data_IF_572943094895
#
_entry.id   IF_572943094895
#
_cell.length_a   1.000
_cell.length_b   1.000
_cell.length_c   1.000
_cell.angle_alpha   90.00
_cell.angle_beta   90.00
_cell.angle_gamma   90.00
#
_symmetry.space_group_name_H-M   'P 1'
#
loop_
_entity.id
_entity.type
_entity.pdbx_description
1 polymer ?
#
# COMPACT_ATOMS: atom_id res chain seq x y z
N UNK A 1 19.95 1.48 9.35
CA UNK A 1 18.44 1.37 8.94
C UNK A 1 17.40 2.59 9.53
N UNK A 2 18.17 3.48 10.29
CA UNK A 2 17.53 4.78 10.71
C UNK A 2 17.36 5.51 9.32
N UNK A 3 18.38 6.06 9.03
CA UNK A 3 18.82 6.96 7.82
C UNK A 3 17.39 6.17 6.31
N UNK A 4 17.43 4.75 6.44
CA UNK A 4 16.51 4.85 5.12
C UNK A 4 15.14 4.01 5.15
N UNK A 5 15.12 4.08 6.80
CA UNK A 5 13.28 4.35 7.05
C UNK A 5 12.95 5.72 7.42
N UNK A 6 14.04 6.64 8.24
CA UNK A 6 13.80 7.69 8.29
C UNK A 6 13.09 8.71 7.48
N UNK A 7 14.51 8.45 6.36
CA UNK A 7 14.53 8.81 4.70
C UNK A 7 13.17 8.64 4.14
N UNK A 8 12.21 7.29 4.11
CA UNK A 8 11.34 7.42 3.52
C UNK A 8 10.20 7.97 4.28
N UNK A 9 10.14 8.19 5.43
CA UNK A 9 8.68 8.85 6.00
C UNK A 9 9.11 10.50 5.58
N UNK A 10 10.42 10.84 5.86
CA UNK A 10 10.66 12.13 5.45
C UNK A 10 10.19 12.40 3.75
N UNK A 11 10.15 11.44 3.20
CA UNK A 11 9.93 11.55 1.32
C UNK A 11 8.60 11.44 1.38
N UNK A 12 7.96 10.70 1.60
CA UNK A 12 6.12 10.46 2.14
C UNK A 12 6.10 11.89 2.66
N UNK A 13 6.68 12.71 3.72
CA UNK A 13 5.62 14.02 4.36
C UNK A 13 6.28 14.91 2.97
N UNK A 14 7.09 15.07 2.29
CA UNK A 14 7.53 15.78 1.25
C UNK A 14 6.70 15.45 -0.16
N UNK A 15 6.28 14.24 -0.11
CA UNK A 15 5.44 13.93 -1.34
C UNK A 15 3.89 14.27 -0.93
N UNK A 16 3.76 14.80 -0.05
CA UNK A 16 2.33 15.38 0.43
C UNK A 16 1.75 16.48 0.58
N UNK A 17 3.22 16.75 0.88
CA UNK A 17 3.38 18.63 0.77
C UNK A 17 2.85 19.20 -0.31
N UNK A 18 3.66 18.77 -1.62
CA UNK A 18 3.60 19.02 -3.21
C UNK A 18 2.23 19.27 -3.35
N UNK A 19 1.39 18.43 -3.30
CA UNK A 19 -0.40 18.38 -3.86
C UNK A 19 -0.90 19.43 -2.94
N UNK A 20 -1.00 19.03 -0.99
CA UNK A 20 -1.65 19.88 -0.14
C UNK A 20 -1.36 21.35 -0.54
N UNK A 21 -0.19 21.63 -0.75
CA UNK A 21 0.36 23.25 -0.81
C UNK A 21 -0.43 23.86 -2.63
N UNK A 22 -0.68 23.03 -3.14
CA UNK A 22 -0.77 23.44 -4.67
C UNK A 22 -2.75 23.87 -4.29
N UNK A 23 -3.56 23.07 -3.25
CA UNK A 23 -5.38 23.40 -3.17
C UNK A 23 -5.73 24.71 -2.97
N UNK A 24 -6.82 24.85 -3.35
CA UNK A 24 -7.41 26.00 -2.94
C UNK A 24 -7.75 26.39 -1.72
N UNK A 25 -8.02 25.58 -0.73
CA UNK A 25 -8.07 25.43 0.49
C UNK A 25 -6.78 26.06 1.33
N UNK A 26 -5.51 26.05 0.72
CA UNK A 26 -4.31 26.29 1.34
C UNK A 26 -3.66 27.64 1.10
N UNK A 27 -4.33 28.37 0.46
CA UNK A 27 -3.87 29.62 -0.31
C UNK A 27 -4.19 30.84 0.70
N UNK A 28 -4.47 30.43 1.33
CA UNK A 28 -4.79 31.84 2.33
C UNK A 28 -2.34 31.82 3.07
N UNK A 29 -1.95 33.15 3.24
CA UNK A 29 -0.98 33.24 2.49
C UNK A 29 -0.36 32.83 3.45
N UNK A 30 -0.48 32.70 4.67
CA UNK A 30 0.32 32.33 6.07
C UNK A 30 0.74 30.59 5.75
N UNK A 31 -0.56 29.80 5.80
CA UNK A 31 -0.91 29.00 5.47
C UNK A 31 0.38 28.13 4.86
N UNK A 32 0.21 28.35 3.21
CA UNK A 32 1.28 28.39 1.52
C UNK A 32 2.26 27.92 2.65
N UNK A 33 2.63 29.21 2.92
CA UNK A 33 4.34 29.38 3.43
C UNK A 33 4.87 28.64 4.74
N UNK A 34 3.90 27.81 5.38
CA UNK A 34 4.28 27.07 6.52
C UNK A 34 4.31 26.03 5.71
N UNK A 35 3.71 25.57 4.52
CA UNK A 35 3.67 23.97 4.11
C UNK A 35 5.37 23.82 3.18
N UNK A 36 5.44 24.60 2.49
CA UNK A 36 6.38 25.40 1.72
C UNK A 36 7.90 25.56 2.67
N UNK A 37 7.70 25.85 3.84
CA UNK A 37 8.63 25.68 4.51
C UNK A 37 8.60 24.64 5.24
N UNK A 38 7.98 24.08 5.84
CA UNK A 38 7.95 22.41 5.99
C UNK A 38 8.80 21.67 5.21
N UNK A 39 8.34 21.19 4.00
CA UNK A 39 9.00 20.85 2.82
C UNK A 39 10.47 21.02 2.83
N UNK A 40 10.85 22.12 2.80
CA UNK A 40 11.93 23.12 2.97
C UNK A 40 12.78 22.33 4.23
N UNK A 41 12.53 22.29 5.24
CA UNK A 41 13.30 21.63 6.91
C UNK A 41 13.54 20.33 6.59
N UNK A 42 12.03 19.80 5.89
CA UNK A 42 12.19 18.42 5.92
C UNK A 42 13.59 17.61 5.34
N UNK A 43 13.59 18.37 4.07
CA UNK A 43 15.12 18.01 3.19
C UNK A 43 15.88 18.49 3.42
N UNK A 44 16.21 19.56 4.42
CA UNK A 44 17.49 19.76 4.86
C UNK A 44 17.98 18.43 6.19
N UNK A 45 16.73 18.10 7.35
CA UNK A 45 17.03 17.45 7.62
C UNK A 45 17.69 15.92 7.22
N UNK A 46 17.04 15.53 6.26
CA UNK A 46 17.72 14.50 5.50
C UNK A 46 18.66 14.22 5.40
N UNK A 47 19.49 15.76 4.61
CA UNK A 47 20.64 15.76 4.66
C UNK A 47 22.28 15.45 5.64
N UNK A 48 21.15 14.97 6.92
CA UNK A 48 21.57 15.20 8.09
C UNK A 48 21.59 13.30 8.57
N UNK A 49 20.82 12.34 8.26
CA UNK A 49 20.26 11.05 8.00
C UNK A 49 21.18 10.19 7.84
N UNK A 50 22.38 10.18 6.78
CA UNK A 50 23.55 9.62 6.67
C UNK A 50 24.49 9.72 7.79
N UNK A 51 24.65 11.10 7.90
CA UNK A 51 25.89 10.65 9.15
C UNK A 51 25.51 10.76 10.20
N UNK A 52 24.25 11.22 10.77
CA UNK A 52 23.47 10.50 11.90
C UNK A 52 23.81 8.99 12.17
N UNK A 53 23.30 8.32 11.19
CA UNK A 53 23.46 6.69 11.28
C UNK A 53 24.80 5.84 11.75
N UNK A 54 25.90 6.81 10.82
CA UNK A 54 27.11 6.34 10.64
C UNK A 54 27.52 6.78 12.67
N UNK A 55 26.94 7.77 13.24
CA UNK A 55 27.20 8.38 14.12
C UNK A 55 26.88 8.25 15.98
N UNK A 56 25.47 7.39 15.36
CA UNK A 56 24.56 6.90 16.29
C UNK A 56 25.54 5.55 17.44
N UNK A 57 26.13 5.16 16.64
CA UNK A 57 27.02 3.71 17.22
C UNK A 57 27.84 4.39 18.59
N UNK A 58 28.36 5.69 18.82
CA UNK A 58 29.29 5.93 19.60
C UNK A 58 28.48 7.02 20.26
N UNK A 59 27.07 7.97 19.93
CA UNK A 59 27.09 9.11 20.26
C UNK A 59 25.33 8.85 20.85
N UNK A 60 25.09 8.77 22.08
CA UNK A 60 23.76 8.79 22.42
C UNK A 60 22.98 9.52 22.32
N UNK A 61 23.81 10.86 22.37
CA UNK A 61 23.14 12.34 21.88
C UNK A 61 22.49 12.35 20.25
N UNK A 62 22.60 11.44 19.43
CA UNK A 62 22.55 11.29 18.42
C UNK A 62 21.37 10.43 17.87
N UNK A 63 21.49 9.29 18.81
CA UNK A 63 20.31 8.32 18.88
C UNK A 63 18.99 9.33 19.61
N UNK A 64 19.44 9.83 20.10
CA UNK A 64 18.09 10.50 20.84
C UNK A 64 17.67 11.67 19.82
N UNK A 65 18.52 12.09 19.23
CA UNK A 65 18.21 13.08 17.89
C UNK A 65 17.38 12.39 16.79
N UNK A 66 17.70 11.06 16.71
CA UNK A 66 16.91 10.27 15.71
C UNK A 66 15.52 9.88 16.02
N UNK A 67 15.58 9.84 17.37
CA UNK A 67 14.33 9.31 18.27
C UNK A 67 13.19 10.05 18.09
N UNK A 68 13.88 11.35 18.60
CA UNK A 68 12.78 12.78 18.45
C UNK A 68 12.56 12.87 16.72
N UNK A 69 13.32 12.51 15.83
CA UNK A 69 12.93 12.87 14.28
C UNK A 69 12.30 11.94 14.34
N UNK A 70 12.16 10.40 14.62
CA UNK A 70 11.11 9.88 13.86
C UNK A 70 9.62 9.88 14.14
N UNK A 71 9.45 10.81 15.64
CA UNK A 71 8.18 11.32 16.44
C UNK A 71 7.78 11.94 15.13
N UNK A 72 8.70 13.46 15.40
CA UNK A 72 8.21 14.31 14.69
C UNK A 72 8.13 14.10 13.04
N UNK A 73 8.27 13.00 12.55
CA UNK A 73 8.68 13.04 11.01
C UNK A 73 6.98 12.00 10.74
N UNK A 74 6.63 11.19 12.07
CA UNK A 74 5.83 10.40 11.99
C UNK A 74 3.99 11.56 12.07
N UNK A 75 4.48 12.29 13.14
CA UNK A 75 3.61 13.58 13.22
C UNK A 75 3.00 14.25 12.09
N UNK A 76 4.34 14.90 11.19
CA UNK A 76 4.30 15.55 9.65
C UNK A 76 3.30 14.81 9.10
N UNK A 77 3.62 13.19 8.64
CA UNK A 77 2.76 12.24 7.66
C UNK A 77 1.08 12.28 8.29
N UNK A 78 1.03 11.74 9.76
CA UNK A 78 -0.45 11.75 9.90
C UNK A 78 -1.19 13.37 9.99
N UNK A 79 -0.49 14.53 10.19
CA UNK A 79 -1.18 15.74 9.45
C UNK A 79 -1.11 16.21 8.83
N UNK A 80 -0.54 15.85 7.70
CA UNK A 80 -0.71 15.42 6.26
C UNK A 80 -2.01 14.99 5.44
N UNK A 81 -1.86 13.81 6.34
CA UNK A 81 -2.79 12.84 5.71
C UNK A 81 -4.05 13.32 6.69
N UNK A 82 -4.40 13.73 7.67
CA UNK A 82 -5.35 15.00 8.18
C UNK A 82 -5.81 16.01 7.07
N UNK A 83 -4.94 16.24 6.96
CA UNK A 83 -5.28 17.18 5.57
C UNK A 83 -5.61 16.51 4.23
N UNK A 84 -5.20 16.11 4.06
CA UNK A 84 -5.50 15.21 2.45
C UNK A 84 -6.77 14.48 2.89
N UNK A 85 -7.48 14.04 3.33
CA UNK A 85 -8.71 13.54 3.95
C UNK A 85 -9.49 14.57 3.85
N UNK A 86 -9.63 15.47 4.52
CA UNK A 86 -10.44 16.87 4.63
C UNK A 86 -10.22 17.34 3.11
N UNK A 87 -9.29 17.55 2.19
CA UNK A 87 -9.44 18.24 0.61
C UNK A 87 -10.40 16.97 -0.18
N UNK A 88 -10.58 15.71 0.26
CA UNK A 88 -11.15 14.89 -0.39
C UNK A 88 -12.61 14.45 0.19
N UNK A 89 -13.32 14.79 1.21
CA UNK A 89 -13.92 15.04 1.93
C UNK A 89 -14.94 16.06 1.25
N UNK A 90 -14.60 16.62 1.12
CA UNK A 90 -15.12 18.32 0.82
C UNK A 90 -15.06 18.91 -0.56
N UNK A 91 -14.13 17.69 -1.50
CA UNK A 91 -14.60 17.83 -3.04
C UNK A 91 -15.46 17.30 -3.41
N UNK A 92 -15.94 15.63 -2.36
CA UNK A 92 -16.99 15.19 -2.13
C UNK A 92 -17.92 15.49 -1.62
N UNK A 93 -18.21 16.34 -0.98
CA UNK A 93 -19.60 16.77 -0.32
C UNK A 93 -19.83 17.68 -1.31
N UNK A 94 -19.05 18.81 -1.93
CA UNK A 94 -19.28 19.88 -3.28
C UNK A 94 -20.38 19.57 -4.53
N UNK A 95 -19.36 17.79 -4.63
CA UNK A 95 -20.01 16.83 -5.96
C UNK A 95 -21.25 16.40 -5.18
N UNK A 96 -21.74 16.54 -4.04
CA UNK A 96 -23.26 15.08 -3.48
C UNK A 96 -24.24 16.58 -3.61
N UNK A 97 -23.61 18.00 -3.18
CA UNK A 97 -24.43 19.16 -3.46
C UNK A 97 -24.64 19.61 -4.50
N UNK A 98 -24.91 19.18 -5.58
CA UNK A 98 -25.18 19.69 -6.89
C UNK A 98 -26.50 19.00 -7.63
N UNK A 99 -26.96 18.07 -6.74
CA UNK A 99 -28.32 17.77 -6.33
C UNK A 99 -29.48 17.87 -5.44
N UNK A 100 -29.13 18.94 -4.61
CA UNK A 100 -30.37 19.75 -3.79
C UNK A 100 -29.98 20.96 -3.51
N UNK A 101 -30.98 22.00 -4.08
CA UNK A 101 -31.37 23.28 -3.71
C UNK A 101 -31.76 23.53 -2.23
N UNK A 102 -31.16 24.11 -1.31
CA UNK A 102 -31.57 24.79 0.32
C UNK A 102 -32.04 24.25 1.03
N UNK A 103 -30.98 24.20 2.02
CA UNK A 103 -30.98 25.22 2.92
C UNK A 103 -29.67 24.69 4.15
N UNK A 104 -29.25 25.55 4.51
CA UNK A 104 -28.13 26.03 5.81
C UNK A 104 -27.63 24.68 6.14
N UNK A 105 -26.04 24.70 5.61
CA UNK A 105 -24.80 24.76 6.65
C UNK A 105 -23.62 25.56 5.75
N UNK A 106 -23.77 26.67 5.49
CA UNK A 106 -22.30 27.00 4.48
C UNK A 106 -22.01 27.87 6.39
N UNK A 107 -21.09 26.92 6.84
CA UNK A 107 -20.00 27.15 8.12
C UNK A 107 -18.62 27.33 7.73
N UNK A 108 -18.52 28.36 6.68
CA UNK A 108 -17.29 29.34 6.71
C UNK A 108 -16.34 29.26 7.97
N UNK A 109 -17.18 29.21 9.19
CA UNK A 109 -16.57 28.99 10.39
C UNK A 109 -15.88 27.15 10.58
N UNK A 110 -16.57 26.30 10.20
CA UNK A 110 -15.78 25.55 10.02
C UNK A 110 -14.14 25.08 9.16
N UNK A 111 -14.62 25.48 7.99
CA UNK A 111 -13.43 25.77 7.07
C UNK A 111 -12.27 26.61 7.61
N UNK A 112 -12.46 27.86 8.45
CA UNK A 112 -11.80 28.42 9.01
C UNK A 112 -10.98 27.99 10.31
N UNK A 113 -12.00 27.11 11.15
CA UNK A 113 -11.52 26.34 11.75
C UNK A 113 -10.56 25.33 11.97
N UNK A 114 -10.76 25.08 11.06
CA UNK A 114 -9.60 23.54 10.83
C UNK A 114 -8.60 23.81 10.04
N UNK A 115 -8.61 25.09 9.00
CA UNK A 115 -7.29 25.91 8.64
C UNK A 115 -6.38 26.23 9.99
N UNK A 116 -7.08 26.66 10.49
CA UNK A 116 -6.38 27.12 11.96
C UNK A 116 -6.08 26.37 12.57
N UNK A 117 -6.85 25.08 12.93
CA UNK A 117 -6.27 23.61 13.53
C UNK A 117 -4.68 22.93 12.97
N UNK A 118 -5.41 23.36 11.53
CA UNK A 118 -3.66 22.77 10.54
C UNK A 118 -2.93 23.59 10.47
N UNK A 119 -2.96 25.01 10.76
CA UNK A 119 -1.66 25.61 10.46
C UNK A 119 -1.17 25.86 11.96
N UNK A 120 -1.75 25.83 12.87
CA UNK A 120 -1.21 25.28 14.84
C UNK A 120 -0.69 24.22 14.50
N UNK A 121 -1.07 22.74 14.13
CA UNK A 121 -0.23 21.76 14.06
C UNK A 121 1.12 21.66 12.97
N UNK A 122 1.23 22.43 11.87
CA UNK A 122 2.47 22.80 11.26
C UNK A 122 3.24 23.94 11.52
N UNK A 123 2.83 24.40 12.18
CA UNK A 123 3.78 25.17 13.18
C UNK A 123 4.28 24.73 14.37
N UNK A 124 3.73 23.91 14.80
CA UNK A 124 4.18 23.20 16.26
C UNK A 124 5.46 21.93 15.26
N UNK A 125 4.92 21.26 14.24
CA UNK A 125 6.26 20.18 13.47
C UNK A 125 7.11 21.52 13.25
N UNK A 126 6.92 22.56 12.51
CA UNK A 126 8.08 23.23 12.13
C UNK A 126 8.98 23.47 13.71
N UNK A 127 8.40 24.14 14.68
CA UNK A 127 8.86 24.23 15.60
C UNK A 127 9.95 23.02 16.13
N UNK A 128 9.45 21.83 16.01
CA UNK A 128 10.20 20.37 16.06
C UNK A 128 11.19 20.16 15.49
N UNK A 129 10.86 20.78 14.40
CA UNK A 129 12.10 20.26 12.96
C UNK A 129 13.45 21.95 13.18
N UNK A 130 12.58 23.17 13.38
CA UNK A 130 13.73 23.91 13.62
C UNK A 130 14.69 23.39 14.82
N UNK A 131 13.96 23.27 15.98
CA UNK A 131 14.86 22.45 17.11
C UNK A 131 15.90 21.31 17.03
N UNK A 132 14.87 20.60 16.13
CA UNK A 132 16.08 19.78 16.17
C UNK A 132 17.10 19.53 14.70
N UNK A 133 16.99 20.58 14.10
CA UNK A 133 18.08 21.24 12.96
C UNK A 133 19.15 22.02 13.68
N UNK A 134 18.79 22.87 14.52
CA UNK A 134 19.91 23.40 15.82
C UNK A 134 20.19 22.48 16.28
N UNK A 135 20.19 21.59 17.13
CA UNK A 135 20.79 20.33 17.49
C UNK A 135 21.17 19.55 16.86
N UNK A 136 20.94 19.44 15.70
CA UNK A 136 22.06 18.32 14.60
C UNK A 136 23.57 19.38 14.55
N UNK A 137 23.40 20.49 14.47
CA UNK A 137 24.59 21.06 14.10
C UNK A 137 25.24 21.56 15.68
N UNK A 138 24.68 21.32 16.88
CA UNK A 138 25.07 21.05 17.98
C UNK A 138 25.67 19.69 18.38
N UNK A 139 25.61 18.91 17.85
CA UNK A 139 26.08 17.50 17.96
C UNK A 139 26.87 17.09 17.01
N UNK A 140 27.67 18.50 16.32
CA UNK A 140 28.60 18.08 15.00
C UNK A 140 27.71 17.04 14.28
N UNK A 141 26.72 16.75 13.67
CA UNK A 141 25.89 16.08 12.81
C UNK A 141 26.42 17.21 11.29
N UNK A 142 27.19 16.51 9.88
CA UNK A 142 27.59 17.00 9.15
C UNK A 142 26.59 16.70 8.03
N UNK A 143 26.06 18.34 6.90
CA UNK A 143 25.24 17.96 5.75
C UNK A 143 26.31 17.44 4.71
N UNK A 144 25.90 16.09 4.49
CA UNK A 144 26.48 15.73 3.44
C UNK A 144 25.75 16.23 2.31
N UNK A 145 26.98 16.82 0.97
CA UNK A 145 26.17 16.96 -0.18
C UNK A 145 25.31 16.29 -0.90
N UNK A 146 23.75 16.25 -0.84
CA UNK A 146 23.44 15.36 -2.18
C UNK A 146 23.58 15.89 -3.30
N UNK A 147 24.55 15.37 -3.63
CA UNK A 147 24.86 15.70 -5.19
C UNK A 147 23.76 16.30 -6.04
N UNK A 148 23.73 17.51 -6.79
CA UNK A 148 22.63 17.91 -7.42
C UNK A 148 22.29 17.15 -8.65
N UNK A 149 21.71 16.44 -8.84
CA UNK A 149 21.20 15.53 -9.55
C UNK A 149 20.35 16.30 -10.77
N UNK A 150 21.02 16.55 -11.54
CA UNK A 150 20.59 16.94 -12.61
C UNK A 150 19.31 16.80 -12.99
N UNK A 151 18.31 18.00 -13.60
CA UNK A 151 16.27 17.45 -13.12
C UNK A 151 16.15 16.28 -14.05
N UNK A 152 16.10 15.22 -13.22
CA UNK A 152 15.53 14.19 -14.03
C UNK A 152 13.82 14.07 -14.02
N UNK A 153 13.49 13.77 -14.90
CA UNK A 153 11.82 14.22 -15.05
C UNK A 153 11.39 13.39 -14.23
N UNK A 154 10.09 13.84 -13.79
CA UNK A 154 9.36 14.17 -12.34
C UNK A 154 9.78 12.31 -11.71
N UNK A 155 10.78 11.83 -11.57
CA UNK A 155 10.44 10.83 -10.31
C UNK A 155 9.41 10.81 -9.68
N UNK A 156 8.25 9.95 -9.92
CA UNK A 156 7.58 9.64 -8.53
C UNK A 156 8.61 8.47 -7.80
N UNK A 157 8.52 7.79 -7.32
CA UNK A 157 9.82 6.90 -6.50
C UNK A 157 9.10 6.12 -7.19
N UNK A 158 10.71 5.21 -7.56
CA UNK A 158 10.17 3.57 -8.17
C UNK A 158 8.80 3.32 -8.14
N UNK A 159 8.05 3.10 -8.88
CA UNK A 159 6.68 2.50 -8.95
C UNK A 159 7.17 1.10 -8.47
N UNK A 160 6.47 0.90 -6.95
CA UNK A 160 6.60 -0.12 -6.16
C UNK A 160 6.01 -1.39 -7.19
N UNK A 161 6.47 -2.10 -7.93
CA UNK A 161 5.59 -3.35 -9.06
C UNK A 161 5.58 -4.44 -8.10
N UNK A 162 4.62 -5.26 -8.21
CA UNK A 162 4.62 -6.26 -7.96
C UNK A 162 4.96 -7.62 -8.63
N UNK A 163 5.54 -8.27 -8.94
CA UNK A 163 5.63 -9.67 -9.48
C UNK A 163 4.40 -10.97 -9.31
N UNK A 164 4.40 -11.61 -10.28
CA UNK A 164 3.70 -12.75 -10.04
C UNK A 164 4.43 -14.04 -9.32
N UNK A 165 5.83 -13.99 -9.29
CA UNK A 165 6.66 -14.52 -8.76
C UNK A 165 6.61 -15.07 -6.55
N UNK A 166 6.64 -16.24 -6.50
CA UNK A 166 6.47 -16.66 -5.41
C UNK A 166 7.72 -16.91 -5.08
N UNK A 167 8.21 -15.58 -4.06
CA UNK A 167 9.69 -15.69 -2.91
C UNK A 167 9.40 -17.30 -1.89
N UNK A 168 11.38 -17.40 -2.05
CA UNK A 168 11.11 -18.91 -1.00
C UNK A 168 10.84 -18.90 0.21
N UNK A 169 10.19 -18.03 0.69
CA UNK A 169 9.05 -17.65 2.02
C UNK A 169 8.15 -18.95 1.97
N UNK A 170 7.79 -18.96 2.95
CA UNK A 170 6.91 -20.05 3.89
C UNK A 170 5.73 -19.29 3.99
N UNK A 171 4.47 -19.39 2.96
CA UNK A 171 3.17 -18.27 3.48
C UNK A 171 2.92 -19.31 4.66
N UNK A 172 1.80 -18.84 5.76
CA UNK A 172 1.28 -19.50 6.98
C UNK A 172 -0.02 -18.93 6.77
N UNK A 173 -0.95 -19.32 7.22
CA UNK A 173 -2.37 -19.35 7.40
C UNK A 173 -3.40 -19.28 6.01
N UNK A 174 -3.17 -19.24 4.90
CA UNK A 174 -4.02 -18.71 3.47
C UNK A 174 -4.40 -19.96 3.01
N UNK A 175 -3.95 -21.36 3.46
CA UNK A 175 -5.38 -22.15 2.48
C UNK A 175 -6.86 -22.29 2.78
N UNK A 176 -7.43 -21.69 3.95
CA UNK A 176 -8.79 -21.64 3.92
C UNK A 176 -9.16 -20.40 2.45
N UNK A 177 -8.07 -18.87 2.86
CA UNK A 177 -8.61 -18.03 1.56
C UNK A 177 -8.21 -18.56 0.69
N UNK A 178 -7.77 -19.21 0.48
CA UNK A 178 -6.97 -19.41 -1.12
C UNK A 178 -8.42 -20.59 -1.89
N UNK A 179 -8.86 -21.45 -0.93
CA UNK A 179 -9.79 -22.17 -0.97
C UNK A 179 -11.10 -21.65 -1.61
N UNK A 180 -11.25 -20.53 -0.54
CA UNK A 180 -12.81 -19.49 -0.97
C UNK A 180 -12.52 -18.86 -2.69
N UNK A 181 -11.51 -18.55 -2.73
CA UNK A 181 -10.75 -17.09 -3.94
C UNK A 181 -11.12 -18.40 -5.24
N UNK A 182 -10.16 -19.52 -5.32
CA UNK A 182 -10.41 -20.59 -5.74
C UNK A 182 -11.26 -20.95 -6.15
N UNK A 183 -12.28 -21.21 -5.62
CA UNK A 183 -13.99 -21.75 -5.67
C UNK A 183 -14.94 -20.89 -6.40
N UNK A 184 -14.76 -19.70 -6.28
CA UNK A 184 -15.17 -18.52 -6.88
C UNK A 184 -14.56 -18.49 -8.66
N UNK A 185 -13.46 -18.89 -8.84
CA UNK A 185 -13.03 -18.74 -9.98
C UNK A 185 -12.77 -20.28 -10.91
N UNK A 186 -13.19 -21.28 -10.33
CA UNK A 186 -13.04 -22.13 -10.71
C UNK A 186 -14.76 -23.20 -10.90
N UNK A 187 -15.68 -21.95 -10.09
CA UNK A 187 -17.39 -22.52 -10.18
C UNK A 187 -18.09 -21.26 -10.26
N UNK A 188 -17.98 -20.38 -10.93
CA UNK A 188 -18.61 -18.90 -11.07
C UNK A 188 -20.18 -19.28 -11.08
N UNK A 189 -20.17 -18.46 -10.34
CA UNK A 189 -22.00 -18.78 -10.08
C UNK A 189 -22.87 -17.60 -10.67
N UNK A 190 -22.19 -16.86 -11.50
CA UNK A 190 -23.31 -16.12 -13.14
C UNK A 190 -22.37 -16.45 -14.04
N UNK A 191 -22.94 -16.62 -15.32
CA UNK A 191 -22.67 -16.66 -16.82
C UNK A 191 -22.09 -15.87 -17.32
N UNK A 192 -21.29 -14.60 -16.36
CA UNK A 192 -20.53 -13.68 -17.18
C UNK A 192 -19.46 -14.38 -17.95
N UNK A 193 -18.78 -13.51 -19.10
CA UNK A 193 -18.16 -13.90 -20.23
C UNK A 193 -16.70 -13.71 -19.33
N UNK A 194 -16.61 -12.85 -18.37
CA UNK A 194 -15.83 -12.26 -17.30
C UNK A 194 -15.99 -12.58 -15.71
N UNK A 195 -15.57 -13.11 -15.07
CA UNK A 195 -15.46 -13.52 -13.51
C UNK A 195 -14.73 -12.70 -13.12
N UNK A 196 -15.15 -11.68 -11.92
CA UNK A 196 -14.64 -10.90 -11.04
C UNK A 196 -14.42 -11.14 -9.62
N UNK A 197 -13.29 -11.52 -9.13
CA UNK A 197 -13.39 -11.65 -7.83
C UNK A 197 -12.33 -10.26 -6.63
N UNK A 198 -12.89 -9.73 -6.32
CA UNK A 198 -12.36 -8.49 -5.63
C UNK A 198 -11.65 -9.49 -4.19
N UNK A 199 -10.75 -8.86 -3.70
CA UNK A 199 -10.06 -8.95 -2.40
C UNK A 199 -9.63 -7.67 -2.13
N UNK A 200 -10.22 -7.49 -0.60
CA UNK A 200 -10.65 -6.27 -0.05
C UNK A 200 -9.59 -6.60 1.28
N UNK A 201 -9.49 -5.43 1.62
CA UNK A 201 -9.08 -5.24 2.78
C UNK A 201 -7.44 -4.59 3.09
N UNK A 202 -7.12 -4.52 4.47
CA UNK A 202 -6.36 -3.15 5.00
C UNK A 202 -5.06 -3.51 4.55
N UNK A 203 -3.73 -2.51 4.32
CA UNK A 203 -2.72 -2.74 4.22
C UNK A 203 -2.11 -3.47 4.91
N UNK A 204 -1.24 -4.63 4.65
CA UNK A 204 -0.24 -5.36 5.51
C UNK A 204 -1.15 -6.32 5.71
N UNK A 205 -2.18 -6.57 5.27
CA UNK A 205 -2.96 -7.85 5.39
C UNK A 205 -2.68 -9.48 4.36
N UNK A 206 -1.62 -8.66 3.74
CA UNK A 206 -1.54 -10.01 2.78
C UNK A 206 -2.78 -10.38 1.60
N UNK A 207 -3.38 -9.29 0.88
CA UNK A 207 -4.33 -9.59 -0.32
C UNK A 207 -3.13 -9.87 -1.45
N UNK A 208 -2.12 -8.84 -1.75
CA UNK A 208 -1.29 -9.62 -2.88
C UNK A 208 -0.70 -10.77 -2.96
N UNK A 209 -0.21 -11.28 -1.17
CA UNK A 209 0.01 -12.63 -1.13
C UNK A 209 -0.79 -13.40 -1.55
N UNK A 210 -2.25 -13.29 -1.11
CA UNK A 210 -3.45 -14.21 -1.43
C UNK A 210 -3.46 -14.30 -2.75
N UNK A 211 -3.57 -13.11 -3.78
CA UNK A 211 -3.57 -13.47 -4.79
C UNK A 211 -2.83 -14.06 -6.00
N UNK A 212 -1.00 -14.42 -4.91
CA UNK A 212 0.26 -14.93 -5.61
C UNK A 212 -0.13 -16.20 -5.39
N UNK A 213 -0.96 -17.01 -4.48
CA UNK A 213 -0.97 -17.98 -4.09
C UNK A 213 -2.15 -18.84 -4.93
N UNK A 214 -3.70 -17.64 -5.02
CA UNK A 214 -3.98 -18.20 -5.81
C UNK A 214 -3.91 -18.09 -7.53
N UNK A 215 -2.77 -17.36 -8.12
CA UNK A 215 -2.11 -17.29 -9.15
C UNK A 215 -1.66 -18.57 -9.72
N UNK A 216 -1.16 -18.99 -8.86
CA UNK A 216 0.16 -20.64 -8.39
C UNK A 216 -0.60 -21.48 -8.60
N UNK A 217 -2.14 -21.33 -7.59
CA UNK A 217 -2.40 -22.75 -7.72
C UNK A 217 -3.04 -23.76 -8.58
N UNK A 218 -3.16 -25.09 -8.26
CA UNK A 218 -2.90 -26.03 -9.50
C UNK A 218 -3.97 -26.15 -10.38
N UNK A 219 -5.46 -25.88 -9.31
CA UNK A 219 -6.53 -25.79 -9.93
C UNK A 219 -6.82 -24.56 -10.85
N UNK A 220 -5.97 -23.48 -10.75
CA UNK A 220 -6.06 -22.18 -11.22
C UNK A 220 -5.31 -22.34 -12.86
N UNK A 221 -4.11 -23.33 -12.46
CA UNK A 221 -3.18 -23.34 -13.63
C UNK A 221 -3.82 -24.24 -14.17
N UNK A 222 -4.26 -24.76 -13.88
CA UNK A 222 -5.12 -25.98 -15.30
C UNK A 222 -6.67 -25.71 -15.76
N UNK A 223 -6.79 -24.78 -14.99
CA UNK A 223 -8.33 -24.01 -15.49
C UNK A 223 -7.93 -22.75 -16.81
N UNK A 224 -6.79 -22.15 -16.33
CA UNK A 224 -6.79 -20.71 -17.33
C UNK A 224 -5.52 -21.03 -17.99
N UNK A 225 -5.52 -20.87 -19.68
CA UNK A 225 -4.63 -21.02 -20.25
C UNK A 225 -3.16 -20.27 -20.36
N UNK A 226 -3.95 -18.92 -20.13
CA UNK A 226 -2.87 -17.63 -20.29
C UNK A 226 -3.59 -16.91 -19.06
N UNK A 227 -2.37 -16.60 -18.45
CA UNK A 227 -2.19 -15.46 -16.90
C UNK A 227 -1.20 -14.26 -17.01
N UNK A 228 -2.31 -12.88 -16.58
CA UNK A 228 -1.64 -12.05 -16.41
C UNK A 228 -1.56 -11.10 -15.00
N UNK A 229 -0.41 -10.60 -14.85
CA UNK A 229 -0.71 -9.91 -13.86
C UNK A 229 -0.10 -8.41 -14.25
N UNK A 230 -0.44 -7.26 -13.66
CA UNK A 230 -0.49 -6.00 -13.82
C UNK A 230 -0.72 -5.48 -12.41
N UNK A 231 0.32 -4.52 -12.40
CA UNK A 231 0.11 -3.53 -10.52
C UNK A 231 -0.44 -2.61 -11.68
N UNK A 232 -1.17 -1.90 -10.36
CA UNK A 232 -2.03 -0.63 -11.30
C UNK A 232 -1.42 0.42 -10.20
N UNK A 233 -1.35 0.60 -9.13
CA UNK A 233 -0.75 1.14 -8.38
C UNK A 233 -1.18 2.88 -8.11
N UNK A 234 -1.97 3.46 -8.94
CA UNK A 234 -1.62 5.17 -9.42
C UNK A 234 -3.62 5.13 -9.98
N UNK A 235 -3.94 4.69 -10.69
CA UNK A 235 -5.22 4.85 -11.52
C UNK A 235 -5.41 3.78 -12.63
N UNK A 236 -6.54 3.24 -12.78
CA UNK A 236 -6.77 2.50 -13.71
C UNK A 236 -6.68 2.90 -15.09
N UNK A 237 -5.77 2.72 -15.53
CA UNK A 237 -5.23 2.94 -17.39
C UNK A 237 -5.76 1.85 -18.02
N UNK A 238 -6.54 1.67 -19.16
CA UNK A 238 -7.42 0.72 -19.89
C UNK A 238 -6.10 0.48 -20.82
N UNK A 239 -5.55 1.18 -21.31
CA UNK A 239 -4.36 1.28 -22.33
C UNK A 239 -2.95 0.79 -22.04
N UNK A 240 -2.61 1.07 -20.41
CA UNK A 240 -1.89 0.71 -19.88
C UNK A 240 -1.93 -0.86 -19.59
N UNK A 241 -3.00 -1.33 -19.03
CA UNK A 241 -3.43 -2.75 -18.94
C UNK A 241 -3.31 -3.37 -19.93
N UNK A 242 -3.73 -3.67 -20.70
CA UNK A 242 -4.02 -4.07 -22.38
C UNK A 242 -2.49 -4.28 -22.94
N UNK A 243 -1.34 -2.75 -23.08
CA UNK A 243 -0.11 -2.87 -23.19
C UNK A 243 0.52 -4.05 -22.73
N UNK A 244 0.53 -3.93 -21.55
CA UNK A 244 1.62 -5.10 -20.47
C UNK A 244 0.62 -6.30 -20.13
N UNK A 245 -0.77 -6.91 -21.07
CA UNK A 245 -0.87 -7.85 -21.32
C UNK A 245 -0.35 -8.33 -22.59
N UNK A 246 -0.25 -7.68 -23.47
CA UNK A 246 0.74 -7.67 -24.99
C UNK A 246 2.13 -8.32 -24.32
N UNK A 247 2.74 -7.27 -24.09
CA UNK A 247 3.80 -7.73 -23.52
C UNK A 247 4.25 -9.34 -23.02
N UNK A 248 3.37 -9.66 -22.47
CA UNK A 248 3.91 -11.20 -21.95
C UNK A 248 3.53 -12.30 -23.28
N UNK A 249 3.14 -11.78 -24.55
CA UNK A 249 3.86 -12.36 -25.54
C UNK A 249 4.59 -11.83 -26.82
N UNK A 250 5.64 -11.03 -26.12
CA UNK A 250 6.63 -10.57 -27.13
C UNK A 250 6.95 -9.53 -26.39
N UNK A 251 8.78 -9.67 -26.45
CA UNK A 251 9.38 -8.37 -25.99
C UNK A 251 9.40 -7.36 -27.07
N UNK A 252 9.33 -7.87 -28.54
CA UNK A 252 9.06 -6.50 -29.27
C UNK A 252 8.18 -5.52 -28.69
N UNK A 253 8.99 -4.25 -28.30
CA UNK A 253 7.63 -3.07 -28.61
C UNK A 253 6.98 -2.39 -29.74
N UNK A 254 7.93 -2.42 -30.63
CA UNK A 254 7.65 -2.02 -31.87
C UNK A 254 6.21 -2.92 -32.56
N UNK A 255 6.29 -3.86 -32.27
CA UNK A 255 5.00 -4.79 -32.78
C UNK A 255 3.30 -4.20 -31.58
N UNK A 256 4.35 -3.67 -30.72
CA UNK A 256 2.67 -3.36 -30.55
C UNK A 256 1.47 -1.76 -30.34
N UNK A 257 0.63 -2.30 -30.66
CA UNK A 257 -0.14 -1.19 -31.63
C UNK A 257 -0.72 0.36 -30.51
N UNK A 258 -0.51 1.27 -30.85
CA UNK A 258 -0.81 2.20 -29.98
C UNK A 258 -2.43 2.62 -30.01
N UNK A 259 -3.39 2.16 -30.66
CA UNK A 259 -4.65 2.22 -30.88
C UNK A 259 -5.56 1.27 -29.90
N UNK A 260 -6.22 1.80 -28.78
CA UNK A 260 -6.57 0.93 -28.12
C UNK A 260 -7.68 -0.58 -28.77
N UNK A 261 -8.35 -0.44 -30.04
CA UNK A 261 -8.95 -1.67 -30.45
C UNK A 261 -8.29 -2.39 -31.10
N UNK A 262 -6.68 -2.14 -31.58
CA UNK A 262 -6.04 -2.33 -32.18
C UNK A 262 -4.92 -3.48 -30.94
N UNK A 263 -4.89 -3.04 -30.07
CA UNK A 263 -4.45 -3.73 -28.88
C UNK A 263 -5.36 -4.95 -28.61
N UNK A 264 -6.85 -4.71 -28.47
CA UNK A 264 -8.06 -5.29 -28.26
C UNK A 264 -7.78 -6.93 -29.48
N UNK A 265 -7.87 -6.03 -30.73
CA UNK A 265 -7.78 -7.17 -31.24
C UNK A 265 -6.45 -7.88 -31.73
N UNK A 266 -5.17 -7.59 -31.62
CA UNK A 266 -4.01 -8.13 -31.27
C UNK A 266 -4.40 -9.66 -29.82
N UNK A 267 -4.40 -9.16 -29.00
CA UNK A 267 -4.59 -10.06 -27.53
C UNK A 267 -5.83 -10.73 -28.27
N UNK A 268 -6.52 -10.43 -28.98
CA UNK A 268 -7.33 -11.63 -29.20
C UNK A 268 -6.88 -12.77 -30.01
N UNK A 269 -6.23 -12.34 -31.34
CA UNK A 269 -5.21 -12.76 -31.50
C UNK A 269 -4.37 -14.01 -31.23
N UNK A 270 -3.52 -13.20 -29.96
CA UNK A 270 -2.30 -14.08 -29.21
C UNK A 270 -3.30 -15.14 -28.30
N UNK A 271 -4.21 -14.88 -27.47
CA UNK A 271 -4.76 -15.64 -26.90
C UNK A 271 -5.32 -16.89 -27.57
N UNK A 272 -5.97 -16.47 -28.82
CA UNK A 272 -6.62 -17.45 -29.66
C UNK A 272 -5.37 -18.51 -30.39
N UNK A 273 -4.86 -18.01 -30.90
CA UNK A 273 -3.23 -18.71 -31.24
C UNK A 273 -2.57 -19.42 -30.35
N UNK A 274 -3.07 -19.40 -28.60
CA UNK A 274 -2.12 -20.58 -27.31
C UNK A 274 -3.52 -21.33 -28.05
N UNK A 275 -3.95 -21.45 -28.29
CA UNK A 275 -5.36 -22.99 -28.86
C UNK A 275 -4.32 -24.02 -29.10
N UNK A 276 -3.50 -24.82 -27.93
CA UNK A 276 -2.86 -25.81 -28.09
C UNK A 276 -3.67 -27.08 -28.25
N UNK A 277 -4.87 -27.11 -28.87
CA UNK A 277 -6.03 -28.05 -29.39
C UNK A 277 -7.11 -28.00 -28.63
N UNK A 278 -7.59 -27.15 -27.63
CA UNK A 278 -8.34 -26.84 -26.86
C UNK A 278 -9.60 -26.00 -27.31
N UNK A 279 -11.04 -26.55 -27.47
CA UNK A 279 -11.72 -25.93 -28.14
C UNK A 279 -12.05 -24.21 -27.59
N UNK A 280 -11.74 -24.07 -26.14
CA UNK A 280 -11.98 -23.17 -25.88
C UNK A 280 -10.32 -22.68 -24.88
N UNK A 281 -9.78 -21.30 -24.89
CA UNK A 281 -9.01 -20.42 -24.17
C UNK A 281 -9.33 -19.73 -22.94
N UNK A 282 -9.30 -19.79 -21.66
CA UNK A 282 -9.67 -18.81 -20.61
C UNK A 282 -8.01 -18.44 -20.13
N UNK A 283 -8.34 -17.00 -20.01
CA UNK A 283 -7.27 -16.27 -19.39
C UNK A 283 -8.01 -15.97 -17.93
N UNK A 284 -6.89 -15.58 -17.45
CA UNK A 284 -6.75 -14.92 -16.08
C UNK A 284 -6.10 -13.45 -15.95
N UNK A 285 -6.46 -12.45 -15.31
CA UNK A 285 -5.99 -11.40 -15.14
C UNK A 285 -5.98 -10.65 -13.69
N UNK A 286 -4.70 -10.76 -13.18
CA UNK A 286 -5.11 -10.42 -12.16
C UNK A 286 -4.66 -8.64 -12.01
N UNK A 287 -5.42 -7.61 -11.20
CA UNK A 287 -5.30 -6.34 -10.86
C UNK A 287 -4.66 -5.99 -10.02
N UNK A 288 -3.40 -5.91 -9.51
CA UNK A 288 -2.87 -5.46 -8.00
C UNK A 288 -3.45 -4.41 -7.85
N UNK A 289 -3.56 -4.25 -5.96
CA UNK A 289 -3.45 -2.50 -5.36
C UNK A 289 -4.15 -1.44 -6.74
N UNK A 290 -5.55 -1.65 -7.09
CA UNK A 290 -6.41 -1.13 -7.79
C UNK A 290 -6.58 -0.05 -6.59
N UNK A 291 -6.92 1.26 -6.92
CA UNK A 291 -7.41 2.27 -6.10
C UNK A 291 -8.52 3.25 -6.73
N UNK A 292 -8.54 3.44 -7.64
CA UNK A 292 -10.20 3.83 -8.18
C UNK A 292 -10.69 3.33 -9.74
N UNK A 293 -11.52 2.95 -9.98
CA UNK A 293 -12.27 1.96 -11.12
C UNK A 293 -12.92 2.97 -12.02
N UNK A 294 -12.53 4.52 -12.28
CA UNK A 294 -13.80 5.12 -13.20
C UNK A 294 -13.53 4.67 -15.21
N UNK A 295 -12.11 4.09 -15.17
CA UNK A 295 -12.42 3.39 -16.06
C UNK A 295 -12.90 1.62 -16.39
N UNK A 296 -13.38 1.42 -15.05
CA UNK A 296 -13.05 0.21 -15.33
C UNK A 296 -14.38 -0.68 -16.21
N UNK A 297 -15.56 -0.11 -16.50
CA UNK A 297 -16.73 -0.31 -17.85
C UNK A 297 -15.63 -0.74 -19.23
N UNK A 298 -15.02 0.49 -19.55
CA UNK A 298 -14.13 0.62 -20.15
C UNK A 298 -13.15 -0.87 -20.55
N UNK A 299 -13.10 -0.81 -19.20
CA UNK A 299 -12.05 -2.21 -19.63
C UNK A 299 -12.47 -3.61 -19.13
N UNK A 300 -13.61 -3.58 -18.72
CA UNK A 300 -14.39 -4.60 -18.47
C UNK A 300 -15.26 -4.92 -20.11
N UNK A 301 -15.21 -3.79 -21.39
CA UNK A 301 -15.89 -3.72 -22.54
C UNK A 301 -14.53 -4.44 -23.40
N UNK A 302 -13.29 -4.52 -23.37
CA UNK A 302 -12.06 -4.87 -24.03
C UNK A 302 -12.11 -6.11 -23.76
N UNK A 303 -12.37 -6.66 -22.58
CA UNK A 303 -11.82 -8.01 -21.63
C UNK A 303 -13.22 -8.89 -22.06
N UNK A 304 -14.19 -8.63 -22.36
CA UNK A 304 -14.99 -9.32 -23.13
C UNK A 304 -15.28 -9.57 -24.59
N UNK A 305 -14.75 -8.14 -25.28
CA UNK A 305 -14.02 -8.31 -26.56
C UNK A 305 -12.92 -9.29 -26.94
N UNK A 306 -12.00 -9.37 -26.31
CA UNK A 306 -11.18 -10.15 -25.93
C UNK A 306 -11.53 -11.94 -26.34
N UNK A 307 -12.43 -12.21 -25.35
CA UNK A 307 -12.54 -13.64 -25.67
C UNK A 307 -13.97 -13.38 -25.17
N UNK A 308 -15.24 -13.92 -26.55
CA UNK A 308 -16.43 -14.10 -26.03
C UNK A 308 -16.67 -15.37 -25.34
N UNK A 309 -16.09 -16.14 -25.30
CA UNK A 309 -16.45 -17.51 -24.45
C UNK A 309 -16.24 -17.35 -22.65
N UNK A 310 -17.01 -17.74 -22.29
CA UNK A 310 -17.23 -17.81 -20.83
C UNK A 310 -16.33 -18.34 -20.05
N UNK A 311 -16.30 -18.14 -18.73
CA UNK A 311 -15.13 -18.74 -18.11
C UNK A 311 -13.78 -18.05 -17.90
N UNK A 312 -13.36 -16.69 -18.34
CA UNK A 312 -12.28 -15.96 -17.82
C UNK A 312 -12.75 -15.48 -16.37
N UNK A 313 -11.11 -15.04 -16.36
CA UNK A 313 -11.53 -14.31 -14.70
C UNK A 313 -10.50 -13.19 -14.34
N UNK A 314 -10.78 -12.65 -13.28
CA UNK A 314 -10.48 -10.98 -12.89
C UNK A 314 -10.25 -11.35 -11.61
N UNK A 315 -8.84 -10.95 -10.86
CA UNK A 315 -9.14 -10.91 -9.13
C UNK A 315 -8.75 -9.47 -9.21
N UNK A 316 -9.16 -8.72 -8.51
CA UNK A 316 -8.70 -7.14 -8.30
C UNK A 316 -8.25 -7.28 -6.30
N UNK A 317 -7.00 -6.46 -6.29
CA UNK A 317 -6.85 -6.61 -4.84
C UNK A 317 -6.85 -5.20 -4.91
N UNK A 318 -7.87 -4.58 -3.39
CA UNK A 318 -7.96 -3.15 -3.16
C UNK A 318 -7.87 -3.43 -1.53
N UNK A 319 -7.86 -1.80 -1.20
CA UNK A 319 -8.35 -1.32 -0.06
C UNK A 319 -9.20 -0.63 -0.06
N UNK A 320 -9.85 -0.55 -1.08
CA UNK A 320 -11.42 0.30 -0.62
C UNK A 320 -12.66 -0.86 -1.03
N UNK A 321 -14.07 -0.66 -0.31
CA UNK A 321 -14.47 -1.62 -0.40
C UNK A 321 -15.59 -0.99 -1.56
N UNK A 322 -15.12 0.39 -2.38
CA UNK A 322 -16.20 0.50 -3.06
C UNK A 322 -15.77 0.09 -4.41
N UNK A 323 -14.08 0.16 -4.55
CA UNK A 323 -13.86 -0.14 -5.69
C UNK A 323 -14.57 -2.02 -5.94
N UNK A 324 -14.80 -2.73 -4.80
CA UNK A 324 -14.78 -4.03 -4.97
C UNK A 324 -16.79 -4.65 -5.31
N UNK A 325 -16.96 -3.18 -4.48
CA UNK A 325 -18.36 -3.00 -5.22
C UNK A 325 -19.34 -2.41 -6.09
N UNK A 326 -17.95 -2.07 -7.35
CA UNK A 326 -18.17 -1.37 -8.74
C UNK A 326 -17.93 -2.79 -9.40
N UNK A 327 -16.72 -3.13 -9.29
CA UNK A 327 -16.25 -4.51 -10.26
C UNK A 327 -16.37 -5.68 -9.87
N UNK A 328 -17.40 -6.05 -8.71
CA UNK A 328 -18.64 -7.22 -8.33
C UNK A 328 -19.49 -7.42 -9.40
N UNK A 329 -19.74 -8.74 -9.97
CA UNK A 329 -21.49 -8.63 -10.32
C UNK A 329 -21.86 -8.45 -9.35
N UNK A 330 -21.81 -9.76 -8.20
CA UNK A 330 -22.72 -9.84 -7.43
C UNK A 330 -22.02 -9.23 -5.66
N UNK A 331 -23.05 -9.21 -4.87
CA UNK A 331 -22.50 -9.14 -3.31
C UNK A 331 -21.36 -9.89 -2.40
N UNK A 332 -21.78 -11.27 -3.11
CA UNK A 332 -21.08 -12.70 -2.72
C UNK A 332 -19.79 -12.94 -3.05
N UNK A 333 -19.38 -12.06 -4.48
CA UNK A 333 -18.05 -12.12 -4.84
C UNK A 333 -16.82 -11.57 -3.92
N UNK A 334 -16.98 -10.30 -3.07
CA UNK A 334 -15.65 -10.43 -3.26
C UNK A 334 -15.08 -11.17 -1.65
N UNK A 335 -13.63 -11.08 -1.47
CA UNK A 335 -13.22 -11.89 -0.51
C UNK A 335 -12.20 -10.50 0.45
N UNK A 336 -12.30 -11.25 1.76
CA UNK A 336 -11.08 -10.46 2.54
C UNK A 336 -10.46 -11.50 2.82
N UNK A 337 -9.01 -11.57 2.89
CA UNK A 337 -8.36 -12.12 3.68
C UNK A 337 -8.59 -12.05 5.37
N UNK A 338 -8.56 -13.46 6.11
CA UNK A 338 -8.52 -13.64 7.44
C UNK A 338 -6.98 -13.00 8.47
N UNK A 339 -7.29 -12.56 9.32
CA UNK A 339 -6.43 -12.04 10.58
C UNK A 339 -5.71 -13.70 10.37
N UNK A 340 -4.70 -13.71 10.73
CA UNK A 340 -3.73 -14.94 11.10
C UNK A 340 -3.78 -14.79 12.68
N UNK A 341 -4.01 -16.31 12.73
CA UNK A 341 -3.88 -16.64 14.40
C UNK A 341 -2.67 -16.19 14.79
N UNK A 342 -2.83 -16.26 16.31
CA UNK A 342 -1.52 -15.71 16.89
C UNK A 342 -0.13 -16.58 16.80
N UNK A 343 -0.89 -18.11 16.57
CA UNK A 343 1.01 -19.32 16.51
C UNK A 343 1.05 -18.78 14.84
N UNK A 344 0.69 -18.30 14.01
CA UNK A 344 0.38 -18.12 12.56
C UNK A 344 1.45 -16.87 12.37
N UNK A 345 1.32 -15.66 12.92
CA UNK A 345 2.53 -14.68 13.61
C UNK A 345 3.71 -15.06 14.28
N UNK A 346 3.31 -16.01 15.23
CA UNK A 346 4.55 -16.39 15.87
C UNK A 346 5.41 -17.59 14.44
N UNK A 347 4.85 -18.20 13.75
CA UNK A 347 5.60 -18.68 12.83
C UNK A 347 6.42 -17.54 11.85
N UNK A 348 5.46 -16.68 11.50
CA UNK A 348 6.81 -15.81 10.37
C UNK A 348 7.72 -15.13 11.12
N UNK A 349 7.31 -14.43 12.56
CA UNK A 349 8.39 -14.10 13.92
C UNK A 349 9.26 -14.52 13.86
N UNK A 350 9.26 -16.25 14.40
CA UNK A 350 10.23 -17.29 14.42
C UNK A 350 11.31 -17.81 12.78
N UNK A 351 10.60 -17.69 11.92
CA UNK A 351 11.62 -17.91 10.67
C UNK A 351 11.95 -16.36 10.51
N UNK A 352 11.72 -15.06 10.63
CA UNK A 352 12.30 -14.47 10.66
C UNK A 352 13.57 -13.74 11.25
N UNK A 353 12.81 -14.29 12.33
CA UNK A 353 14.20 -13.49 13.80
C UNK A 353 15.04 -14.40 13.98
N UNK A 354 14.91 -15.64 13.57
CA UNK A 354 15.76 -16.93 14.35
C UNK A 354 16.99 -17.28 12.94
N UNK A 355 15.92 -17.53 11.72
CA UNK A 355 16.73 -18.17 10.25
C UNK A 355 15.98 -19.30 10.89
N UNK A 356 17.43 -20.06 10.94
CA UNK A 356 17.80 -21.52 10.73
C UNK A 356 18.25 -21.86 12.41
N UNK A 357 18.27 -20.66 13.33
CA UNK A 357 18.54 -21.15 14.32
C UNK A 357 17.74 -21.43 15.30
N UNK A 358 18.01 -23.11 16.27
CA UNK A 358 16.91 -23.59 17.33
C UNK A 358 16.82 -22.26 18.31
N UNK A 359 15.04 -22.65 18.82
CA UNK A 359 15.28 -21.44 19.65
C UNK A 359 15.17 -22.39 20.99
N UNK A 360 15.47 -21.57 21.90
CA UNK A 360 15.64 -21.40 23.55
C UNK A 360 14.10 -21.78 24.18
N UNK A 361 13.77 -22.81 24.70
CA UNK A 361 12.94 -22.66 25.61
C UNK A 361 12.18 -21.24 26.44
N UNK A 362 13.14 -20.28 26.86
CA UNK A 362 12.82 -19.10 27.66
C UNK A 362 12.58 -18.33 26.60
N UNK A 363 12.88 -18.24 25.02
CA UNK A 363 12.70 -17.63 24.52
C UNK A 363 11.16 -16.99 23.64
N UNK A 364 10.59 -18.57 23.78
CA UNK A 364 9.53 -19.21 22.52
C UNK A 364 8.39 -18.69 23.21
N UNK A 365 8.15 -18.35 24.89
CA UNK A 365 6.89 -17.99 25.43
C UNK A 365 7.04 -16.22 25.10
N UNK A 366 8.01 -15.76 25.31
CA UNK A 366 7.77 -14.20 24.92
C UNK A 366 7.58 -14.02 23.56
N UNK A 367 8.35 -14.31 22.32
CA UNK A 367 8.30 -14.72 21.84
C UNK A 367 6.85 -15.01 20.65
N UNK A 368 5.65 -15.63 20.93
CA UNK A 368 4.56 -16.07 21.15
C UNK A 368 3.53 -14.42 21.78
N UNK A 369 3.96 -14.12 22.71
CA UNK A 369 3.09 -12.83 23.45
C UNK A 369 3.25 -11.92 22.19
N UNK A 370 4.60 -11.21 21.93
CA UNK A 370 4.99 -10.52 21.05
C UNK A 370 4.29 -10.94 19.93
N UNK A 371 4.03 -12.16 19.09
CA UNK A 371 3.00 -12.13 17.90
C UNK A 371 1.47 -12.09 18.60
N UNK A 372 0.87 -11.53 19.44
CA UNK A 372 -0.54 -11.43 19.89
C UNK A 372 -0.46 -10.23 19.75
N UNK A 373 0.52 -9.72 20.36
CA UNK A 373 0.43 -7.78 19.64
C UNK A 373 0.60 -7.52 18.24
N UNK A 374 1.04 -8.53 17.55
CA UNK A 374 0.48 -8.16 15.59
C UNK A 374 -0.99 -8.69 15.52
N UNK A 375 -1.50 -8.67 16.46
CA UNK A 375 -2.92 -8.58 16.09
C UNK A 375 -3.48 -9.45 14.84
N UNK A 376 -2.84 -10.74 14.02
CA UNK A 376 -3.04 -11.20 13.25
C UNK A 376 -2.77 -10.49 11.76
N UNK A 377 -2.03 -9.65 11.84
CA UNK A 377 -1.52 -8.80 10.91
C UNK A 377 0.16 -9.25 10.01
N UNK A 378 0.23 -9.91 9.03
CA UNK A 378 1.66 -10.65 8.77
C UNK A 378 2.52 -9.70 8.19
N UNK A 379 2.41 -8.07 7.80
CA UNK A 379 3.24 -7.47 7.64
C UNK A 379 3.63 -6.94 9.14
N UNK A 380 3.02 -6.78 10.08
CA UNK A 380 3.67 -6.33 11.27
C UNK A 380 4.37 -7.41 11.70
N UNK A 381 3.96 -8.95 11.86
CA UNK A 381 4.59 -9.87 12.15
C UNK A 381 6.07 -10.53 11.55
N UNK A 382 6.25 -9.76 10.06
CA UNK A 382 7.20 -9.90 9.14
C UNK A 382 8.16 -8.60 10.05
N UNK A 383 8.11 -7.51 10.09
CA UNK A 383 8.86 -6.48 10.87
C UNK A 383 9.44 -6.59 11.93
N UNK A 384 8.54 -7.17 12.64
CA UNK A 384 9.03 -7.31 14.19
C UNK A 384 9.82 -8.48 13.91
N UNK A 385 9.68 -9.65 13.40
CA UNK A 385 10.65 -10.42 13.58
C UNK A 385 11.94 -10.16 12.28
N UNK A 386 11.95 -9.80 11.72
CA UNK A 386 12.88 -8.44 10.95
C UNK A 386 13.62 -7.59 12.29
N UNK A 387 12.94 -6.97 13.14
CA UNK A 387 13.74 -6.19 14.30
C UNK A 387 14.46 -7.37 15.04
N UNK A 388 13.59 -8.33 15.63
CA UNK A 388 14.22 -9.68 16.40
C UNK A 388 15.33 -9.81 16.09
N UNK A 389 15.54 -9.87 14.15
CA UNK A 389 16.80 -10.53 14.20
C UNK A 389 18.21 -10.05 14.26
N UNK A 390 17.81 -8.80 14.77
CA UNK A 390 19.65 -7.70 14.55
C UNK A 390 19.27 -7.64 15.47
N UNK A 391 18.84 -7.95 17.12
CA UNK A 391 19.25 -7.88 18.62
C UNK A 391 19.18 -8.80 18.71
N UNK A 392 19.97 -8.95 20.39
CA UNK A 392 20.69 -10.16 21.05
C UNK A 392 19.51 -11.41 21.54
N UNK A 393 19.46 -12.57 21.01
CA UNK A 393 18.62 -13.61 21.59
C UNK A 393 18.60 -13.89 22.74
N UNK A 394 18.53 -12.68 23.50
CA UNK A 394 18.28 -12.81 25.30
C UNK A 394 16.91 -12.57 25.19
N UNK A 395 16.49 -13.27 26.55
CA UNK A 395 15.02 -12.69 27.03
C UNK A 395 14.95 -11.24 27.30
N UNK A 396 15.98 -10.91 28.11
CA UNK A 396 15.67 -9.72 28.39
C UNK A 396 15.77 -8.31 27.04
N UNK A 397 16.52 -8.39 26.33
CA UNK A 397 16.60 -8.05 24.62
C UNK A 397 14.49 -8.08 24.03
N UNK A 398 14.34 -9.28 23.99
CA UNK A 398 13.04 -9.33 23.34
C UNK A 398 11.98 -8.94 24.46
N UNK A 399 11.90 -9.06 25.87
CA UNK A 399 11.23 -8.21 26.51
C UNK A 399 11.00 -6.80 26.47
N UNK A 400 11.93 -6.13 26.17
CA UNK A 400 12.48 -4.97 25.59
C UNK A 400 11.16 -4.55 24.34
N UNK A 401 11.29 -5.49 23.24
CA UNK A 401 10.65 -4.97 22.67
C UNK A 401 9.10 -5.54 22.77
N UNK A 402 8.87 -6.77 23.61
CA UNK A 402 7.34 -6.96 24.13
C UNK A 402 6.23 -5.62 24.84
N UNK A 403 7.14 -4.80 25.64
CA UNK A 403 7.29 -3.89 26.22
C UNK A 403 7.36 -2.33 25.63
N UNK A 404 7.76 -2.50 24.57
CA UNK A 404 7.75 -0.95 23.57
C UNK A 404 6.88 -0.89 23.05
N UNK A 405 5.99 0.60 23.47
CA UNK A 405 4.42 0.92 23.04
C UNK A 405 4.60 1.09 21.58
N UNK A 406 5.39 0.19 20.78
CA UNK A 406 5.70 0.60 19.10
C UNK A 406 4.44 -0.45 18.23
N UNK A 407 3.58 -0.79 18.80
CA UNK A 407 2.41 -1.50 18.79
C UNK A 407 1.64 -0.24 18.64
N UNK A 408 1.01 -0.30 17.39
CA UNK A 408 -0.50 0.63 17.20
C UNK A 408 -1.61 0.28 17.89
N UNK A 409 -1.94 1.43 18.34
CA UNK A 409 -3.29 1.57 18.92
C UNK A 409 -4.88 0.59 18.21
N UNK A 410 -5.36 -0.24 18.78
CA UNK A 410 -6.90 -0.67 17.92
C UNK A 410 -7.55 0.52 17.57
N UNK A 411 -7.38 0.87 16.65
CA UNK A 411 -8.81 0.93 15.91
C UNK A 411 -10.23 1.12 16.34
N UNK A 412 -11.34 1.90 17.05
CA UNK A 412 -11.99 1.13 17.00
C UNK A 412 -13.15 0.25 16.34
N UNK A 413 -13.42 -0.93 16.88
CA UNK A 413 -14.35 -1.70 15.36
C UNK A 413 -15.61 -0.82 15.49
N UNK A 414 -16.13 -0.81 14.41
CA UNK A 414 -17.29 -0.56 13.55
C UNK A 414 -17.98 -1.99 14.04
N UNK A 415 -19.11 -1.76 15.33
CA UNK A 415 -19.67 -2.52 15.62
C UNK A 415 -20.93 -2.74 14.48
N UNK A 416 -21.10 -3.63 14.42
CA UNK A 416 -21.71 -4.39 13.08
C UNK A 416 -23.53 -4.95 13.73
N UNK A 417 -24.21 -3.83 14.71
CA UNK A 417 -25.15 -4.23 14.83
C UNK A 417 -26.13 -2.52 15.62
N UNK A 418 -26.65 -2.37 14.50
CA UNK A 418 -27.98 -1.74 14.68
C UNK A 418 -28.68 -1.52 13.68
N UNK A 419 -29.54 -2.54 13.16
CA UNK A 419 -30.84 -2.52 12.27
C UNK A 419 -31.97 -2.51 13.40
N UNK A 420 -32.60 -1.27 13.79
CA UNK A 420 -33.83 -1.34 13.80
C UNK A 420 -34.92 0.12 13.38
#
# INVERSE_FOLDING_TARGET
MAEALLGAVLNEAMAKVIPIAAEPISLAWDFDKQLKRLGKTLGMIEAFLQDAEEKQINNNSVILWLKELENVAYEAVDVLDEFAYEILRRKVEIRNQIRRKVLDFLSSKNSILFRLKMANKIKGILTSLDDLNNLASQFGLQQRAIDPITPLPAYGGPKVETISYRGHSNIVGRKHDVSKVVNLLVNPKDKQVVSVVPIVGMAGLGKTTLAKLVYNDFNVKKLFDVKFWVCVSDHLDVKRILKEMLEHFTYDQISIPQNKNAMVGKLKQKIEGAKGGKDQIKYLLVLDDVWDVTEWEDLKLCLEEISTNGGNGVIVTTRKKDVASTVQARSDQWRQPEKLEDEECWSIIKERALRDSPISHQLEPIGKEIAKQCQGVPLVANVIGGLMSNIELSPRAWLEIQRSGVWGSPERGIDPTVDG
#
